data_IF_062456151587
#
_entry.id   IF_062456151587
#
_cell.length_a   1.000
_cell.length_b   1.000
_cell.length_c   1.000
_cell.angle_alpha   90.00
_cell.angle_beta   90.00
_cell.angle_gamma   90.00
#
_symmetry.space_group_name_H-M   'P 1'
#
loop_
_entity.id
_entity.type
_entity.pdbx_description
1 polymer ?
#
# COMPACT_ATOMS: atom_id res chain seq x y z
N UNK A 1 13.40 2.97 -15.78
CA UNK A 1 13.45 2.94 -14.13
C UNK A 1 12.58 4.17 -14.07
N UNK A 2 10.86 3.49 -13.11
CA UNK A 2 9.81 4.26 -13.32
C UNK A 2 9.68 5.07 -11.80
N UNK A 3 11.22 5.31 -10.85
CA UNK A 3 10.97 5.84 -9.73
C UNK A 3 10.12 4.99 -8.71
N UNK A 4 9.75 3.47 -8.50
CA UNK A 4 9.18 3.08 -7.59
C UNK A 4 9.77 1.90 -7.37
N UNK A 5 10.19 1.77 -5.88
CA UNK A 5 11.41 0.73 -5.67
C UNK A 5 10.35 -0.16 -4.17
N UNK A 6 9.13 0.52 -3.98
CA UNK A 6 8.68 -0.73 -2.79
C UNK A 6 7.39 -1.01 -2.97
N UNK A 7 6.82 -1.56 -2.87
CA UNK A 7 5.14 -2.15 -2.68
C UNK A 7 4.75 -2.62 -1.73
N UNK A 8 3.94 -1.72 -1.40
CA UNK A 8 3.81 -1.56 0.27
C UNK A 8 1.84 -2.93 0.33
N UNK A 9 2.37 -3.41 1.37
CA UNK A 9 1.64 -4.74 1.82
C UNK A 9 0.43 -3.91 2.69
N UNK A 10 -0.51 -4.06 2.48
CA UNK A 10 -2.03 -3.57 3.65
C UNK A 10 -1.41 -3.54 4.52
N UNK A 11 -0.71 -4.53 5.76
CA UNK A 11 -0.17 -4.09 6.91
C UNK A 11 0.84 -2.83 7.61
N UNK A 12 1.33 -2.74 6.10
CA UNK A 12 2.79 -1.64 6.81
C UNK A 12 1.89 -0.26 6.16
N UNK A 13 0.94 0.01 4.91
CA UNK A 13 -0.07 0.87 5.12
C UNK A 13 -1.11 1.13 6.32
N UNK A 14 -1.62 0.25 6.77
CA UNK A 14 -2.30 0.21 8.12
C UNK A 14 -1.78 1.01 9.43
N UNK A 15 -0.30 0.28 9.29
CA UNK A 15 0.68 0.71 10.13
C UNK A 15 0.96 2.20 10.25
N UNK A 16 1.40 2.56 9.10
CA UNK A 16 1.33 3.94 8.50
C UNK A 16 0.12 4.91 9.08
N UNK A 17 -0.74 4.39 8.72
CA UNK A 17 -1.92 4.97 8.64
C UNK A 17 -2.39 5.26 10.63
N UNK A 18 -1.63 4.45 11.09
CA UNK A 18 -2.20 4.49 12.48
C UNK A 18 -0.48 4.65 13.49
N UNK A 19 0.43 5.69 12.76
CA UNK A 19 1.46 6.35 13.44
C UNK A 19 2.05 5.06 14.35
N UNK A 20 2.34 4.02 14.03
CA UNK A 20 2.76 2.80 14.39
C UNK A 20 4.32 3.06 14.41
N UNK A 21 5.06 2.96 15.86
CA UNK A 21 6.34 3.61 15.73
C UNK A 21 7.23 2.75 14.90
N UNK A 22 7.24 1.14 14.81
CA UNK A 22 7.91 0.45 14.11
C UNK A 22 8.01 1.10 12.71
N UNK A 23 6.76 1.04 12.61
CA UNK A 23 6.93 1.46 10.45
C UNK A 23 7.59 3.11 10.82
N UNK A 24 7.13 3.37 10.95
CA UNK A 24 7.46 4.90 11.19
C UNK A 24 9.23 5.02 11.36
N UNK A 25 9.34 4.26 12.05
CA UNK A 25 11.22 3.76 12.59
C UNK A 25 11.75 3.25 10.91
N UNK A 26 11.01 2.58 10.22
CA UNK A 26 11.31 1.23 9.48
C UNK A 26 11.34 2.57 8.49
N UNK A 27 10.39 3.19 7.90
CA UNK A 27 10.44 4.07 6.73
C UNK A 27 11.81 5.64 7.16
N UNK A 28 11.96 5.66 7.91
CA UNK A 28 13.27 6.61 8.30
C UNK A 28 14.72 5.93 8.18
N UNK A 29 14.26 5.17 8.70
CA UNK A 29 15.61 3.58 8.68
C UNK A 29 16.61 3.93 7.16
N UNK A 30 15.23 2.87 6.51
CA UNK A 30 15.34 2.62 4.98
C UNK A 30 15.44 4.07 4.04
N UNK A 31 15.08 5.36 4.18
CA UNK A 31 14.72 6.40 3.80
C UNK A 31 13.51 6.16 2.72
N UNK A 32 12.55 5.55 3.29
CA UNK A 32 11.47 5.39 2.40
C UNK A 32 10.86 6.47 2.46
N UNK A 33 10.85 6.96 1.21
CA UNK A 33 9.47 8.25 0.77
C UNK A 33 7.95 8.03 0.32
N UNK A 34 7.02 8.59 0.03
CA UNK A 34 5.78 7.75 -0.33
C UNK A 34 5.90 8.31 -1.88
N UNK A 35 6.51 8.64 -1.97
CA UNK A 35 6.63 8.73 -3.83
C UNK A 35 6.92 7.61 -4.45
N UNK A 36 8.04 6.86 -3.61
CA UNK A 36 8.78 6.00 -4.56
C UNK A 36 7.89 4.76 -4.15
N UNK A 37 7.20 4.74 -3.63
CA UNK A 37 5.99 3.39 -2.69
C UNK A 37 4.82 3.09 -3.81
N UNK A 38 4.35 1.85 -4.23
CA UNK A 38 3.72 1.19 -4.79
C UNK A 38 2.80 0.66 -4.08
N UNK A 39 1.18 0.53 -4.70
CA UNK A 39 0.25 -0.23 -3.94
C UNK A 39 -0.61 -1.33 -5.25
N UNK A 40 -0.54 -2.20 -4.76
CA UNK A 40 -1.32 -3.16 -5.34
C UNK A 40 -3.46 -2.86 -5.35
N UNK A 41 -4.24 -3.33 -6.40
CA UNK A 41 -5.41 -3.16 -6.60
C UNK A 41 -5.92 -4.21 -5.01
N UNK A 42 -5.45 -5.34 -5.04
CA UNK A 42 -5.51 -5.74 -4.34
C UNK A 42 -5.48 -5.47 -2.47
N UNK A 43 -4.63 -4.56 -2.16
CA UNK A 43 -4.17 -3.88 -1.36
C UNK A 43 -5.27 -2.76 -1.12
N UNK A 44 -5.80 -2.00 -2.26
CA UNK A 44 -6.54 -1.18 -2.16
C UNK A 44 -8.23 -1.71 -1.81
N UNK A 45 -8.14 -2.79 -2.29
CA UNK A 45 -9.19 -3.62 -1.94
C UNK A 45 -9.65 -4.26 -0.75
N UNK A 46 -8.41 -4.81 0.65
CA UNK A 46 -8.63 -4.67 1.59
C UNK A 46 -8.73 -3.94 2.06
N UNK A 47 -8.25 -2.91 2.03
CA UNK A 47 -8.36 -1.01 2.76
C UNK A 47 -9.29 -0.45 2.89
N UNK A 48 -10.09 -0.74 1.80
CA UNK A 48 -11.38 -0.12 1.62
C UNK A 48 -12.88 -1.37 1.85
N UNK A 49 -12.53 -2.28 1.85
CA UNK A 49 -13.79 -3.12 2.26
C UNK A 49 -13.79 -3.39 3.67
N UNK A 50 -13.03 -2.86 4.90
CA UNK A 50 -13.43 -2.63 6.12
C UNK A 50 -14.28 -1.98 6.53
N UNK A 51 -15.73 -2.41 6.83
CA UNK A 51 -16.97 -2.19 7.13
C UNK A 51 -16.94 -1.24 8.24
N UNK A 52 -16.16 -0.84 9.13
CA UNK A 52 -15.78 -0.28 10.31
C UNK A 52 -15.26 1.18 9.80
N UNK A 53 -14.84 1.32 8.76
CA UNK A 53 -14.39 2.26 8.72
C UNK A 53 -15.39 3.78 8.63
N UNK A 54 -15.03 4.84 9.44
CA UNK A 54 -15.18 5.81 9.69
C UNK A 54 -15.05 6.30 8.32
N UNK A 55 -15.40 7.86 7.87
CA UNK A 55 -15.88 8.75 6.62
C UNK A 55 -14.31 9.26 6.71
N UNK A 56 -13.83 9.72 7.97
CA UNK A 56 -12.40 9.92 7.97
C UNK A 56 -11.94 9.06 7.97
N UNK A 57 -11.41 8.23 8.48
CA UNK A 57 -10.27 7.29 7.66
C UNK A 57 -10.40 6.63 6.57
N UNK A 58 -11.81 6.58 5.56
CA UNK A 58 -11.43 6.60 4.25
C UNK A 58 -10.73 7.95 3.34
N UNK A 59 -10.76 8.77 3.87
CA UNK A 59 -10.55 10.11 3.27
C UNK A 59 -9.03 10.05 3.48
N UNK A 60 -8.47 9.34 4.77
CA UNK A 60 -7.40 9.22 5.01
C UNK A 60 -6.55 8.37 4.49
N UNK A 61 -7.22 7.45 3.94
CA UNK A 61 -6.64 6.12 2.88
C UNK A 61 -6.82 6.51 1.29
N UNK A 62 -7.47 7.39 1.15
CA UNK A 62 -7.69 7.91 -0.28
C UNK A 62 -6.76 8.70 -0.31
N UNK A 63 -6.24 9.69 0.46
CA UNK A 63 -5.38 10.77 0.45
C UNK A 63 -4.25 10.36 0.68
N UNK A 64 -3.34 9.18 1.15
CA UNK A 64 -2.77 8.29 1.09
C UNK A 64 -1.94 7.54 -0.37
N UNK A 65 -3.00 7.02 -0.69
CA UNK A 65 -2.89 5.91 -1.97
C UNK A 65 -2.86 7.09 -3.06
N UNK A 66 -3.40 7.96 -2.99
CA UNK A 66 -3.31 9.17 -4.23
C UNK A 66 -1.54 10.06 -4.19
N UNK A 67 -1.02 9.26 -3.46
CA UNK A 67 0.68 9.95 -3.65
C UNK A 67 1.56 8.80 -3.88
N UNK A 68 0.85 7.78 -4.28
CA UNK A 68 1.62 6.03 -4.46
C UNK A 68 1.44 5.86 -5.71
N UNK A 69 2.40 4.90 -6.39
CA UNK A 69 1.48 4.48 -7.93
C UNK A 69 0.72 3.47 -7.45
N UNK A 70 -0.54 2.98 -8.21
CA UNK A 70 -1.65 2.24 -8.17
C UNK A 70 -1.03 1.04 -9.14
N UNK A 71 -0.97 -0.36 -8.58
CA UNK A 71 -0.53 -1.38 -9.59
C UNK A 71 -1.91 -2.37 -9.71
N UNK A 72 -1.97 -1.72 -11.01
CA UNK A 72 -3.35 -3.24 -11.58
C UNK A 72 -2.86 -4.59 -11.74
N UNK A 73 -3.67 -5.41 -11.00
CA UNK A 73 -3.69 -6.93 -11.21
C UNK A 73 -3.51 -7.11 -12.88
N UNK A 74 -2.65 -7.64 -13.42
CA UNK A 74 -2.94 -8.27 -14.86
C UNK A 74 -3.04 -9.59 -14.67
N UNK A 75 -3.25 -10.75 -16.47
CA UNK A 75 -3.63 -11.75 -16.52
C UNK A 75 -1.99 -12.64 -16.07
N UNK A 76 -0.66 -11.83 -16.42
CA UNK A 76 0.50 -11.89 -16.55
C UNK A 76 0.96 -12.68 -15.08
N UNK A 77 0.22 -11.59 -13.99
CA UNK A 77 0.92 -11.53 -12.75
C UNK A 77 -0.46 -12.17 -11.84
N UNK A 78 -1.52 -12.88 -12.62
CA UNK A 78 -2.40 -13.72 -11.86
C UNK A 78 -1.74 -15.27 -11.74
N UNK A 79 -1.07 -15.30 -13.52
CA UNK A 79 -0.91 -16.56 -14.44
C UNK A 79 0.71 -16.85 -13.01
N UNK A 80 1.83 -15.69 -12.72
CA UNK A 80 3.02 -15.78 -11.97
C UNK A 80 2.60 -16.25 -10.53
N UNK A 81 1.49 -15.94 -10.05
CA UNK A 81 1.07 -15.79 -8.27
C UNK A 81 0.50 -17.58 -8.52
N UNK A 82 -0.20 -17.65 -9.23
CA UNK A 82 -0.81 -19.58 -9.67
C UNK A 82 0.39 -20.17 -9.53
N UNK A 83 1.23 -19.75 -10.54
CA UNK A 83 2.54 -21.20 -10.81
C UNK A 83 3.43 -21.04 -9.74
N UNK A 84 3.42 -19.96 -8.71
CA UNK A 84 4.39 -19.87 -7.81
C UNK A 84 3.79 -20.88 -6.28
N UNK A 85 2.40 -21.20 -6.35
CA UNK A 85 1.73 -21.65 -5.56
C UNK A 85 1.99 -23.37 -5.54
#
# INVERSE_FOLDING_TARGET
MNGINYLLDTNILIGFLQRNPIILDLFKTQQITIGECAYSSITRMELLSFSSLTILEKQAIESLLNRMTYLAITPAIENETIDFS
#
